data_IF_900965885663
#
_entry.id   IF_900965885663
#
_cell.length_a   1.000
_cell.length_b   1.000
_cell.length_c   1.000
_cell.angle_alpha   90.00
_cell.angle_beta   90.00
_cell.angle_gamma   90.00
#
_symmetry.space_group_name_H-M   'P 1'
#
loop_
_entity.id
_entity.type
_entity.pdbx_description
1 polymer ?
#
# COMPACT_ATOMS: atom_id res chain seq x y z
N UNK A 1 -12.28 1.37 9.00
CA UNK A 1 -12.24 1.21 7.59
C UNK A 1 -12.12 2.25 6.32
N UNK A 2 -12.11 1.89 5.56
CA UNK A 2 -11.96 2.86 4.40
C UNK A 2 -12.31 1.96 3.30
N UNK A 3 -13.12 2.10 2.38
CA UNK A 3 -14.12 1.88 1.45
C UNK A 3 -13.37 2.94 -0.10
N UNK A 4 -12.46 2.33 -1.33
CA UNK A 4 -12.45 3.24 -2.01
C UNK A 4 -12.73 2.57 -3.60
N UNK A 5 -13.82 3.76 -4.41
CA UNK A 5 -14.11 3.40 -5.50
C UNK A 5 -12.75 4.22 -6.13
N UNK A 6 -12.36 3.37 -7.63
CA UNK A 6 -11.29 3.65 -8.59
C UNK A 6 -12.05 4.37 -9.50
N UNK A 7 -12.17 5.83 -9.41
CA UNK A 7 -12.68 6.61 -10.06
C UNK A 7 -12.56 6.67 -12.49
N UNK A 8 -13.76 5.85 -12.90
CA UNK A 8 -13.60 5.78 -13.74
C UNK A 8 -13.97 7.08 -14.55
N UNK A 9 -13.04 7.96 -14.47
CA UNK A 9 -12.61 8.89 -15.77
C UNK A 9 -12.90 8.27 -17.08
N UNK A 10 -14.37 8.25 -17.44
CA UNK A 10 -14.47 8.51 -18.61
C UNK A 10 -14.04 9.66 -19.07
N UNK A 11 -12.65 10.41 -19.74
CA UNK A 11 -12.68 11.36 -20.53
C UNK A 11 -12.87 10.79 -21.82
N UNK A 12 -14.22 11.36 -22.52
CA UNK A 12 -15.07 11.08 -23.59
C UNK A 12 -14.15 10.17 -24.74
N UNK A 13 -14.22 9.58 -24.57
CA UNK A 13 -13.98 8.61 -26.38
C UNK A 13 -14.90 7.38 -26.26
N UNK A 14 -16.32 8.08 -26.82
CA UNK A 14 -16.95 7.76 -28.05
C UNK A 14 -16.38 7.23 -29.37
N UNK A 15 -15.30 5.90 -29.34
CA UNK A 15 -15.57 5.45 -30.41
C UNK A 15 -16.34 4.00 -30.66
N UNK A 16 -17.61 4.07 -30.69
CA UNK A 16 -18.48 3.12 -31.22
C UNK A 16 -18.97 2.42 -30.09
N UNK A 17 -19.63 3.19 -29.29
CA UNK A 17 -20.79 2.67 -28.66
C UNK A 17 -20.43 1.69 -27.12
N UNK A 18 -18.97 1.41 -26.71
CA UNK A 18 -18.36 0.23 -25.72
C UNK A 18 -17.37 1.63 -24.56
N UNK A 19 -18.19 1.70 -23.04
CA UNK A 19 -17.39 2.38 -22.50
C UNK A 19 -16.50 1.88 -22.14
N UNK A 20 -15.56 2.16 -22.48
CA UNK A 20 -14.06 1.65 -22.37
C UNK A 20 -13.79 1.98 -20.73
N UNK A 21 -13.29 1.04 -19.40
CA UNK A 21 -12.61 1.01 -18.55
C UNK A 21 -11.25 2.77 -18.44
N UNK A 22 -11.32 3.36 -18.19
CA UNK A 22 -9.90 4.35 -18.25
C UNK A 22 -8.99 4.33 -17.46
N UNK A 23 -7.99 4.50 -17.86
CA UNK A 23 -6.47 4.35 -17.26
C UNK A 23 -6.41 4.26 -16.09
N UNK A 24 -7.36 5.03 -15.06
CA UNK A 24 -7.71 4.94 -13.73
C UNK A 24 -7.99 3.95 -13.42
N UNK A 25 -8.79 3.00 -13.78
CA UNK A 25 -9.22 1.84 -13.47
C UNK A 25 -8.32 0.56 -12.66
N UNK A 26 -7.53 1.28 -12.49
CA UNK A 26 -6.12 0.51 -12.44
C UNK A 26 -5.31 0.40 -10.93
N UNK A 27 -5.42 -0.52 -10.36
CA UNK A 27 -4.57 -0.82 -8.86
C UNK A 27 -3.03 -0.88 -9.03
N UNK A 28 -2.18 -1.05 -8.33
CA UNK A 28 -1.00 -0.64 -7.99
C UNK A 28 -0.15 -0.04 -6.57
N UNK A 29 0.10 -1.50 -5.75
CA UNK A 29 0.86 -1.00 -4.37
C UNK A 29 2.00 -1.26 -4.71
N UNK A 30 2.49 -0.45 -3.80
CA UNK A 30 4.35 -0.72 -3.82
C UNK A 30 4.51 0.03 -2.57
N UNK A 31 5.79 -0.38 -2.26
CA UNK A 31 6.73 0.47 -1.11
C UNK A 31 7.87 0.41 -1.37
N UNK A 32 8.71 1.69 -0.77
CA UNK A 32 9.87 1.77 0.10
C UNK A 32 10.84 1.04 0.69
N UNK A 33 11.54 1.39 0.64
CA UNK A 33 12.51 0.72 1.87
C UNK A 33 11.94 2.15 3.27
N UNK A 34 12.27 1.50 4.60
CA UNK A 34 11.61 2.46 5.32
C UNK A 34 12.63 3.46 5.67
N UNK A 35 14.00 3.21 5.10
CA UNK A 35 15.33 4.12 5.15
C UNK A 35 14.89 5.11 3.73
N UNK A 36 14.23 6.20 3.94
CA UNK A 36 14.09 7.10 2.69
C UNK A 36 15.16 7.40 1.55
N UNK A 37 16.37 6.92 1.61
CA UNK A 37 17.61 6.78 0.87
C UNK A 37 17.38 6.75 -0.33
N UNK A 38 16.31 5.68 -0.88
CA UNK A 38 16.07 5.47 -2.31
C UNK A 38 14.65 5.93 -2.57
N UNK A 39 14.63 5.92 -4.22
CA UNK A 39 13.46 5.79 -4.75
C UNK A 39 13.20 4.56 -5.41
N UNK A 40 14.15 3.12 -5.10
CA UNK A 40 13.95 2.15 -5.57
C UNK A 40 12.42 1.51 -4.55
N UNK A 41 11.64 0.89 -5.47
CA UNK A 41 10.69 -0.09 -5.06
C UNK A 41 10.64 -0.90 -4.55
N UNK A 42 11.08 -1.54 -3.41
CA UNK A 42 11.15 -3.37 -3.40
C UNK A 42 10.24 -4.17 -3.12
N UNK A 43 8.97 -3.86 -2.95
CA UNK A 43 7.92 -4.59 -3.33
C UNK A 43 6.97 -4.21 -4.32
N UNK A 44 6.30 -4.14 -5.57
CA UNK A 44 5.58 -3.48 -6.50
C UNK A 44 4.92 -4.50 -6.86
N UNK A 45 3.56 -4.41 -6.66
CA UNK A 45 2.44 -5.57 -7.45
C UNK A 45 2.40 -5.29 -9.01
N UNK A 46 3.04 -4.42 -9.53
CA UNK A 46 2.51 -3.94 -10.82
C UNK A 46 1.21 -3.37 -10.77
N UNK A 47 1.09 -2.76 -12.34
CA UNK A 47 -0.74 -2.49 -12.40
C UNK A 47 -1.36 -3.69 -12.73
N UNK A 48 -2.07 -3.86 -12.25
CA UNK A 48 -3.51 -4.65 -12.24
C UNK A 48 -4.95 -3.95 -12.33
N UNK A 49 -5.94 -4.43 -12.79
CA UNK A 49 -7.45 -4.02 -13.28
C UNK A 49 -8.17 -3.97 -12.10
N UNK A 50 -8.49 -3.60 -11.14
CA UNK A 50 -9.33 -3.32 -10.55
C UNK A 50 -10.54 -2.30 -10.24
N UNK A 51 -11.61 -2.30 -10.14
CA UNK A 51 -12.63 -1.34 -9.59
C UNK A 51 -12.04 -0.18 -7.95
N UNK A 52 -11.34 -0.85 -6.81
CA UNK A 52 -11.64 0.01 -6.46
C UNK A 52 -11.11 -1.30 -5.06
N UNK A 53 -10.83 -1.25 -3.97
CA UNK A 53 -10.31 -1.23 -2.48
C UNK A 53 -11.36 -1.58 -0.99
N UNK A 54 -10.80 -2.10 -0.40
CA UNK A 54 -11.58 -2.35 1.32
C UNK A 54 -10.03 -1.66 1.83
N UNK A 55 -10.18 -1.25 3.13
CA UNK A 55 -8.68 -1.32 3.79
C UNK A 55 -9.67 -1.22 4.93
N UNK A 56 -8.80 -2.22 6.03
CA UNK A 56 -8.97 -2.62 7.53
C UNK A 56 -7.52 -2.12 8.20
N UNK A 57 -7.70 -1.08 8.97
CA UNK A 57 -6.51 -0.75 10.41
C UNK A 57 -6.90 -0.83 11.19
N UNK A 58 -5.87 -1.46 12.06
CA UNK A 58 -5.43 -1.56 13.29
C UNK A 58 -4.52 -0.89 13.85
N UNK A 59 -4.72 -0.02 15.29
CA UNK A 59 -3.57 0.85 15.17
C UNK A 59 -3.64 0.50 16.76
N UNK A 60 -2.37 0.12 17.76
CA UNK A 60 -2.45 0.26 19.26
C UNK A 60 -0.83 1.09 19.55
N UNK A 61 -0.98 1.61 20.60
CA UNK A 61 0.10 2.00 21.14
C UNK A 61 -0.01 2.63 22.40
N UNK A 62 1.04 1.99 23.08
CA UNK A 62 1.20 1.92 24.91
C UNK A 62 2.05 3.18 25.07
N UNK A 63 2.14 3.41 26.24
CA UNK A 63 3.49 4.29 26.80
C UNK A 63 3.30 4.55 28.28
N UNK A 64 4.60 4.18 29.03
CA UNK A 64 4.74 3.63 29.89
C UNK A 64 6.19 4.41 30.95
N UNK A 65 5.93 5.58 31.53
CA UNK A 65 7.20 6.56 31.57
C UNK A 65 8.11 6.77 30.21
N UNK A 66 9.32 6.01 30.49
CA UNK A 66 10.19 6.47 28.94
C UNK A 66 10.13 5.16 27.93
N UNK A 67 9.15 3.93 28.54
CA UNK A 67 9.17 3.20 27.52
C UNK A 67 7.65 3.60 26.52
N UNK A 68 8.04 3.43 25.33
CA UNK A 68 6.55 3.39 24.72
C UNK A 68 6.70 2.58 23.55
N UNK A 69 5.21 1.49 23.18
CA UNK A 69 4.86 1.07 21.91
C UNK A 69 4.11 1.36 21.10
N UNK A 70 4.08 1.37 19.60
CA UNK A 70 3.32 1.70 18.58
C UNK A 70 3.30 0.61 17.99
N UNK A 71 1.97 0.34 16.89
CA UNK A 71 1.97 -0.88 15.97
C UNK A 71 0.74 -0.34 15.07
N UNK A 72 0.71 -0.72 13.98
CA UNK A 72 0.10 -0.61 12.91
C UNK A 72 -0.11 -1.93 12.27
N UNK A 73 -1.40 -2.35 11.58
CA UNK A 73 -1.78 -3.26 10.61
C UNK A 73 -2.59 -3.20 9.95
N UNK A 74 -2.30 -3.59 8.89
CA UNK A 74 -3.06 -2.87 7.68
C UNK A 74 -3.52 -4.54 6.74
N UNK A 75 -4.71 -4.44 6.46
CA UNK A 75 -5.52 -5.37 5.28
C UNK A 75 -6.31 -4.49 4.34
N UNK A 76 -5.85 -4.77 2.84
CA UNK A 76 -5.81 -4.43 1.63
C UNK A 76 -6.61 -6.03 1.16
N UNK A 77 -7.95 -5.42 0.60
CA UNK A 77 -8.59 -6.65 -0.02
C UNK A 77 -9.10 -5.61 -1.62
N UNK A 78 -8.42 -5.71 -2.52
CA UNK A 78 -8.99 -5.04 -3.97
C UNK A 78 -10.61 -5.63 -4.40
N UNK A 79 -11.26 -5.33 -5.04
CA UNK A 79 -12.21 -5.68 -6.23
C UNK A 79 -11.55 -5.42 -7.34
N UNK A 80 -11.28 -6.66 -8.22
CA UNK A 80 -10.62 -6.63 -9.56
C UNK A 80 -11.40 -7.00 -10.28
N UNK A 81 -11.27 -6.40 -11.86
CA UNK A 81 -11.75 -7.15 -12.76
C UNK A 81 -12.18 -8.70 -13.18
N UNK A 82 -13.17 -9.04 -13.55
CA UNK A 82 -13.11 -10.62 -13.50
C UNK A 82 -12.80 -10.56 -15.09
N UNK A 83 -12.32 -12.13 -15.20
CA UNK A 83 -12.05 -12.67 -16.55
C UNK A 83 -12.92 -12.65 -17.70
N UNK A 84 -14.18 -12.86 -16.97
CA UNK A 84 -15.86 -12.40 -17.69
C UNK A 84 -15.88 -10.80 -18.73
N UNK A 85 -15.50 -10.09 -17.53
CA UNK A 85 -15.44 -8.84 -17.96
C UNK A 85 -14.58 -8.35 -18.96
N UNK A 86 -13.64 -9.10 -19.49
CA UNK A 86 -12.60 -8.87 -20.78
C UNK A 86 -13.46 -9.86 -22.04
N UNK A 87 -14.10 -10.89 -21.48
CA UNK A 87 -14.89 -11.77 -22.75
C UNK A 87 -15.76 -10.85 -23.75
N UNK A 88 -16.73 -9.59 -23.47
CA UNK A 88 -17.19 -8.77 -23.77
C UNK A 88 -17.14 -8.14 -25.16
N UNK A 89 -16.02 -8.39 -25.84
CA UNK A 89 -15.52 -7.38 -26.84
C UNK A 89 -15.02 -6.23 -26.14
N UNK A 90 -14.87 -5.74 -24.94
CA UNK A 90 -14.57 -4.70 -23.78
C UNK A 90 -13.52 -4.45 -23.75
N UNK A 91 -12.84 -3.54 -24.94
CA UNK A 91 -11.38 -3.63 -24.67
C UNK A 91 -10.89 -2.35 -23.34
N UNK A 92 -11.32 -3.23 -22.31
CA UNK A 92 -10.93 -2.25 -20.92
C UNK A 92 -9.84 -1.88 -20.96
N UNK A 93 -8.71 -1.81 -21.85
CA UNK A 93 -7.68 -0.95 -21.76
C UNK A 93 -6.89 -0.81 -23.00
N UNK A 94 -7.66 0.47 -23.48
CA UNK A 94 -7.05 1.17 -24.60
C UNK A 94 -6.24 2.35 -24.47
N UNK A 95 -4.50 1.92 -24.42
CA UNK A 95 -3.41 3.20 -24.31
C UNK A 95 -2.17 2.30 -24.34
N UNK A 96 -1.62 1.28 -24.43
CA UNK A 96 -0.39 1.00 -24.71
C UNK A 96 -0.13 0.10 -23.30
N UNK A 97 -0.47 0.34 -22.38
CA UNK A 97 -0.68 0.04 -20.90
C UNK A 97 -1.00 -1.57 -20.29
N UNK A 98 0.04 -2.14 -20.67
CA UNK A 98 -0.27 -3.86 -20.15
C UNK A 98 -0.98 -3.64 -18.69
N UNK A 99 -2.12 -4.28 -18.38
CA UNK A 99 -2.08 -4.30 -17.49
C UNK A 99 -3.09 -5.92 -16.94
N UNK A 100 -2.31 -6.17 -15.69
CA UNK A 100 -3.28 -8.05 -15.54
C UNK A 100 -4.27 -7.78 -14.90
N UNK A 101 -5.08 -8.85 -15.71
CA UNK A 101 -6.03 -8.76 -15.06
C UNK A 101 -6.39 -9.97 -13.98
N UNK A 102 -6.44 -9.76 -12.37
CA UNK A 102 -6.46 -11.35 -11.63
C UNK A 102 -7.28 -12.26 -11.45
N UNK A 103 -6.82 -13.33 -11.40
CA UNK A 103 -7.60 -14.53 -11.13
C UNK A 103 -9.04 -14.67 -10.06
N UNK A 104 -8.96 -13.89 -9.13
CA UNK A 104 -9.86 -13.11 -7.75
C UNK A 104 -9.31 -11.65 -7.74
N UNK A 105 -10.04 -11.47 -6.65
CA UNK A 105 -9.53 -10.32 -6.28
C UNK A 105 -8.64 -10.35 -5.19
N UNK A 106 -7.40 -9.79 -5.30
CA UNK A 106 -6.21 -9.94 -4.49
C UNK A 106 -6.22 -9.21 -3.18
N UNK A 107 -5.31 -9.93 -2.03
CA UNK A 107 -5.70 -9.53 -0.62
C UNK A 107 -4.01 -9.24 -0.69
N UNK A 108 -4.29 -8.51 0.45
CA UNK A 108 -2.49 -7.94 1.03
C UNK A 108 -2.20 -7.71 2.55
N UNK A 109 -1.62 -7.55 2.87
CA UNK A 109 -1.34 -7.43 4.60
C UNK A 109 0.31 -6.74 4.70
N UNK A 110 0.05 -5.79 5.62
CA UNK A 110 1.63 -4.86 5.89
C UNK A 110 0.98 -4.79 7.48
N UNK A 111 2.13 -4.65 8.20
CA UNK A 111 2.19 -4.49 10.12
C UNK A 111 3.47 -3.73 9.86
N UNK A 112 3.56 -3.20 11.16
CA UNK A 112 4.51 -2.82 11.80
C UNK A 112 4.44 -2.97 13.57
N UNK A 113 5.83 -3.06 13.98
CA UNK A 113 5.79 -2.64 15.30
C UNK A 113 7.14 -1.91 16.01
N UNK A 114 7.18 -1.08 16.65
CA UNK A 114 7.74 -0.62 17.27
C UNK A 114 7.72 -0.42 18.68
N UNK A 115 9.11 -0.89 19.31
CA UNK A 115 9.37 -0.80 20.89
C UNK A 115 10.40 1.18 20.96
N UNK A 116 10.47 1.72 21.62
CA UNK A 116 11.82 2.71 22.25
C UNK A 116 11.69 2.92 23.20
N UNK A 117 12.50 3.46 23.72
CA UNK A 117 12.86 3.88 25.67
C UNK A 117 13.69 5.11 25.09
N UNK A 118 13.48 5.98 26.60
CA UNK A 118 14.58 7.30 26.88
C UNK A 118 15.02 6.70 27.72
N UNK A 119 16.39 6.80 27.49
CA UNK A 119 17.42 6.56 28.63
C UNK A 119 17.47 7.61 29.60
N UNK A 120 17.09 8.97 29.20
CA UNK A 120 17.66 10.20 29.88
C UNK A 120 16.30 10.70 30.22
N UNK A 121 14.91 9.69 30.49
CA UNK A 121 14.17 9.72 31.73
C UNK A 121 13.02 10.58 30.45
N UNK A 122 12.83 10.69 29.78
CA UNK A 122 12.06 11.53 29.15
C UNK A 122 10.81 10.56 28.65
N UNK A 123 9.09 10.85 28.13
CA UNK A 123 8.33 10.48 27.99
C UNK A 123 7.91 10.97 26.94
N UNK A 124 7.32 10.09 25.78
CA UNK A 124 6.53 9.98 25.00
C UNK A 124 5.57 11.11 24.59
N UNK A 125 5.52 11.97 23.97
CA UNK A 125 4.48 12.58 24.12
C UNK A 125 3.18 12.24 23.20
N UNK A 126 2.16 12.30 23.43
CA UNK A 126 0.88 11.77 22.69
C UNK A 126 -0.21 13.11 23.20
N UNK A 127 -0.86 13.21 21.85
CA UNK A 127 -2.12 14.49 21.57
C UNK A 127 -3.19 13.52 21.02
N UNK A 128 -4.21 13.38 22.39
CA UNK A 128 -5.32 12.65 22.56
C UNK A 128 -6.61 13.00 21.68
N UNK A 129 -6.10 14.15 21.54
CA UNK A 129 -7.52 15.05 20.36
C UNK A 129 -7.35 14.48 18.92
N UNK A 130 -6.28 14.38 18.37
CA UNK A 130 -5.91 14.06 17.41
C UNK A 130 -5.40 13.09 16.66
N UNK A 131 -5.22 11.95 18.12
CA UNK A 131 -4.30 10.63 17.53
C UNK A 131 -2.99 10.74 17.03
N UNK A 132 -2.27 11.97 17.81
CA UNK A 132 -1.15 11.64 17.11
C UNK A 132 0.19 11.85 18.32
N UNK A 133 1.46 11.64 17.92
CA UNK A 133 2.36 11.92 18.52
C UNK A 133 3.02 13.57 19.01
N UNK A 134 2.74 13.67 20.18
CA UNK A 134 3.48 15.11 20.35
C UNK A 134 4.92 15.16 20.67
N UNK A 135 5.43 16.48 20.80
CA UNK A 135 7.20 16.98 20.75
C UNK A 135 7.31 16.39 22.02
N UNK A 136 8.61 15.72 22.11
CA UNK A 136 9.00 15.37 23.68
C UNK A 136 9.47 16.52 23.83
N UNK A 137 9.06 16.45 25.33
CA UNK A 137 9.61 17.43 26.43
C UNK A 137 10.83 17.07 26.99
N UNK A 138 11.87 17.44 26.47
CA UNK A 138 13.31 17.01 27.05
C UNK A 138 13.68 17.92 28.31
N UNK A 139 13.71 17.26 29.18
CA UNK A 139 14.54 17.51 30.44
C UNK A 139 15.35 18.15 31.18
N UNK A 140 16.58 17.80 29.98
CA UNK A 140 17.93 18.34 30.42
C UNK A 140 18.59 19.00 28.82
N UNK A 141 17.70 19.84 28.34
CA UNK A 141 18.34 20.74 27.27
C UNK A 141 19.55 20.88 26.96
N UNK A 142 20.08 20.87 26.00
CA UNK A 142 21.59 21.07 25.67
C UNK A 142 21.94 22.89 25.60
N UNK A 143 20.71 23.63 25.27
CA UNK A 143 21.04 24.87 25.22
C UNK A 143 20.91 25.41 26.47
N UNK A 144 20.55 24.48 27.85
CA UNK A 144 20.73 25.12 29.08
C UNK A 144 22.13 23.81 29.70
N UNK A 145 23.16 23.54 28.72
CA UNK A 145 24.44 22.63 29.46
C UNK A 145 23.78 21.35 29.96
N UNK A 146 22.65 20.79 29.43
CA UNK A 146 22.32 19.43 30.07
C UNK A 146 22.94 18.70 28.66
N UNK A 147 22.34 17.20 29.02
CA UNK A 147 22.79 16.25 27.68
C UNK A 147 21.85 15.93 26.84
N UNK A 148 20.73 16.51 26.42
CA UNK A 148 19.17 16.59 25.83
C UNK A 148 18.52 15.07 26.37
N UNK A 149 17.88 14.43 24.97
CA UNK A 149 17.39 13.39 25.63
C UNK A 149 18.07 12.67 24.21
N UNK A 150 17.95 11.14 25.06
CA UNK A 150 18.52 9.84 24.20
C UNK A 150 17.90 8.86 24.36
N UNK A 151 17.40 8.57 23.13
CA UNK A 151 16.38 7.50 22.61
C UNK A 151 16.72 6.56 22.38
N UNK A 152 16.75 5.20 22.18
CA UNK A 152 16.90 3.88 21.36
C UNK A 152 15.69 3.43 21.25
N UNK A 153 15.71 3.07 20.09
CA UNK A 153 14.09 2.35 19.23
C UNK A 153 14.76 1.57 18.77
N UNK A 154 13.57 0.35 18.02
CA UNK A 154 13.52 -0.80 17.50
C UNK A 154 12.19 -0.66 16.64
N UNK A 155 12.41 -0.99 15.13
CA UNK A 155 11.35 -1.43 14.38
C UNK A 155 11.34 -2.54 13.61
N UNK A 156 10.05 -3.32 13.65
CA UNK A 156 10.24 -4.14 12.70
C UNK A 156 9.24 -3.83 11.57
N UNK A 157 8.89 -3.85 10.15
CA UNK A 157 8.05 -3.69 9.30
C UNK A 157 7.95 -5.21 8.39
N UNK A 158 6.65 -5.30 8.17
CA UNK A 158 6.74 -6.50 7.32
C UNK A 158 5.39 -6.43 6.43
N UNK A 159 5.38 -6.56 5.04
CA UNK A 159 4.76 -6.57 4.31
C UNK A 159 4.44 -7.33 3.32
N UNK A 160 3.35 -7.77 2.46
CA UNK A 160 3.20 -8.93 1.63
C UNK A 160 2.36 -8.35 0.61
N UNK A 161 2.68 -8.16 -0.65
CA UNK A 161 2.19 -8.22 -1.83
C UNK A 161 2.23 -9.21 -2.74
N UNK A 162 2.41 -10.44 -2.09
CA UNK A 162 2.18 -11.26 -2.79
C UNK A 162 0.35 -12.01 -3.19
N UNK A 163 -0.02 -12.27 -3.74
CA UNK A 163 -1.22 -13.00 -3.78
C UNK A 163 -1.51 -13.75 -5.10
N UNK A 164 -2.04 -15.19 -5.00
CA UNK A 164 -2.05 -16.33 -6.25
C UNK A 164 -2.81 -15.72 -7.52
N UNK A 165 -4.13 -14.42 -7.13
CA UNK A 165 -4.49 -14.27 -7.79
C UNK A 165 -4.00 -13.07 -9.46
N UNK A 166 -2.56 -12.94 -8.90
CA UNK A 166 -1.39 -11.90 -9.46
C UNK A 166 -0.66 -12.81 -10.17
N UNK A 167 -0.35 -13.90 -9.90
CA UNK A 167 0.69 -14.99 -10.68
C UNK A 167 -0.31 -15.94 -11.47
N UNK A 168 -1.65 -15.81 -11.67
CA UNK A 168 -2.19 -16.62 -12.92
C UNK A 168 -3.24 -15.49 -13.51
N UNK A 169 -2.94 -14.72 -13.65
CA UNK A 169 -3.88 -13.04 -14.03
C UNK A 169 -3.39 -13.35 -15.80
N UNK A 170 -4.71 -12.74 -16.22
CA UNK A 170 -4.56 -12.80 -17.66
C UNK A 170 -3.80 -11.64 -18.23
N UNK A 171 -2.81 -11.34 -18.83
CA UNK A 171 -2.16 -9.91 -19.65
C UNK A 171 -3.12 -10.06 -21.31
N UNK A 172 -3.49 -9.11 -21.17
CA UNK A 172 -3.94 -8.38 -22.45
C UNK A 172 -2.95 -7.55 -23.20
N UNK A 173 -2.42 -8.25 -24.17
CA UNK A 173 -1.46 -7.33 -25.03
C UNK A 173 -2.36 -6.85 -25.97
N UNK A 174 -2.68 -5.41 -25.69
CA UNK A 174 -3.72 -4.40 -26.46
C UNK A 174 -3.10 -4.07 -28.13
N UNK A 175 -1.53 -4.34 -28.19
CA UNK A 175 -1.69 -3.75 -29.52
C UNK A 175 -1.30 -5.29 -30.41
N UNK A 176 -1.68 -6.36 -30.35
CA UNK A 176 -1.72 -7.87 -30.67
C UNK A 176 -3.08 -8.24 -30.58
N UNK A 177 -3.98 -7.71 -29.88
CA UNK A 177 -5.37 -8.58 -29.16
C UNK A 177 -5.14 -10.20 -29.15
N UNK A 178 -3.90 -10.36 -28.87
CA UNK A 178 -3.24 -11.63 -27.78
C UNK A 178 -3.62 -11.51 -26.64
N UNK A 179 -4.14 -12.54 -26.15
CA UNK A 179 -4.36 -12.99 -24.81
C UNK A 179 -3.12 -14.03 -23.85
N UNK A 180 -2.30 -13.84 -23.57
CA UNK A 180 -1.52 -14.58 -22.78
C UNK A 180 -1.21 -14.38 -21.08
N UNK A 181 -1.44 -15.85 -20.52
CA UNK A 181 -0.93 -15.84 -19.32
C UNK A 181 0.19 -15.21 -19.00
N UNK A 182 0.16 -14.19 -18.15
CA UNK A 182 0.58 -13.31 -17.36
C UNK A 182 1.53 -14.48 -16.28
N UNK A 183 2.48 -14.60 -16.04
CA UNK A 183 3.32 -14.82 -14.67
C UNK A 183 3.38 -13.38 -14.30
N UNK A 184 2.89 -12.86 -13.78
CA UNK A 184 3.35 -11.85 -12.73
C UNK A 184 4.39 -12.63 -11.52
N UNK A 185 4.81 -12.65 -11.82
CA UNK A 185 6.44 -13.34 -10.78
C UNK A 185 6.36 -12.80 -9.69
N UNK A 186 5.67 -13.83 -8.40
CA UNK A 186 5.07 -13.59 -7.32
C UNK A 186 5.91 -13.05 -6.49
N UNK A 187 7.78 -13.01 -6.96
CA UNK A 187 8.87 -13.30 -6.27
C UNK A 187 8.63 -11.54 -6.21
N UNK A 188 8.30 -10.72 -6.97
CA UNK A 188 8.21 -9.02 -6.73
C UNK A 188 7.28 -8.50 -5.67
N UNK A 189 6.52 -9.62 -5.11
CA UNK A 189 5.65 -9.07 -3.53
C UNK A 189 6.72 -9.77 -2.23
N UNK A 190 7.66 -10.82 -2.17
CA UNK A 190 8.82 -11.30 -1.45
C UNK A 190 10.09 -9.92 -1.30
N UNK A 191 9.58 -9.41 -0.18
CA UNK A 191 10.68 -8.36 0.04
C UNK A 191 11.17 -8.92 1.80
#
# INVERSE_FOLDING_TARGET
>A
YQYRDFASNIAGGTSSGTAMPSVNQLARYRARPGSQLTDVRFVDTGNFAAHGDSVLGLEAMAIFKGLYFASEAQWVKTRAYGAGDLASGNDAFSGGNSAVVPLSNPAFFGAYGEVGYFLTGETRGYKRGDGTWARIKVLNPVSKGGMGALQIALRYDYLDLSDAALTGGLTNNFTTGATSLAGLDSRLGRG
#
